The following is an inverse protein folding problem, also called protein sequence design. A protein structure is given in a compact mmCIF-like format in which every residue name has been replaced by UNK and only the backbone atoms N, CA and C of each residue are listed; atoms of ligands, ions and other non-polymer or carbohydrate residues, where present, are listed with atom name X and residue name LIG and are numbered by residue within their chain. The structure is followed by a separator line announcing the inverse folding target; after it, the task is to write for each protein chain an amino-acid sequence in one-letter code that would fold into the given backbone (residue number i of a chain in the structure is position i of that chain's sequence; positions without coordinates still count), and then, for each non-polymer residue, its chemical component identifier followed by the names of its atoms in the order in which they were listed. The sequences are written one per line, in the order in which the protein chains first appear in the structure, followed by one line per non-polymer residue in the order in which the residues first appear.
data_IF_669387584091
#
_entry.id   IF_669387584091
#
_cell.length_a   1.000
_cell.length_b   1.000
_cell.length_c   1.000
_cell.angle_alpha   90.00
_cell.angle_beta   90.00
_cell.angle_gamma   90.00
#
_symmetry.space_group_name_H-M   'P 1'
#
loop_
_entity.id
_entity.type
_entity.pdbx_description
1 polymer ?
#
# COMPACT_ATOMS: atom_id res chain seq x y z
N UNK A 1 -0.05 -21.07 20.26
CA UNK A 1 0.85 -22.33 20.15
C UNK A 1 -0.04 -22.45 18.98
N UNK A 2 0.06 -22.36 17.97
CA UNK A 2 -0.99 -23.42 16.59
C UNK A 2 0.32 -22.59 15.54
N UNK A 3 1.03 -22.64 14.95
CA UNK A 3 2.13 -22.12 14.25
C UNK A 3 2.61 -23.25 13.57
N UNK A 4 2.13 -24.69 13.05
CA UNK A 4 2.23 -25.56 12.41
C UNK A 4 1.71 -26.54 11.88
N UNK A 5 0.35 -25.67 10.82
CA UNK A 5 -0.46 -26.39 9.70
C UNK A 5 -0.32 -26.31 8.83
N UNK A 6 0.78 -26.38 7.96
CA UNK A 6 0.78 -25.90 6.56
C UNK A 6 0.00 -26.86 5.97
N UNK A 7 -1.14 -26.74 5.82
CA UNK A 7 -2.03 -27.29 4.47
C UNK A 7 -2.97 -26.69 3.96
N UNK A 8 -2.47 -26.04 2.45
CA UNK A 8 -3.18 -24.93 1.56
C UNK A 8 -4.61 -25.63 1.10
N UNK A 9 -5.06 -26.53 1.13
CA UNK A 9 -5.82 -27.67 0.23
C UNK A 9 -7.07 -28.37 1.14
N UNK A 10 -7.74 -27.92 2.61
CA UNK A 10 -8.32 -28.64 3.12
C UNK A 10 -9.64 -27.74 3.84
N UNK A 11 -10.05 -26.66 3.65
CA UNK A 11 -10.81 -25.70 3.83
C UNK A 11 -12.01 -25.15 3.03
N UNK A 12 -12.13 -25.75 2.25
CA UNK A 12 -13.45 -24.98 1.22
C UNK A 12 -14.71 -25.82 2.05
N UNK A 13 -15.42 -25.19 2.94
CA UNK A 13 -16.27 -26.01 3.60
C UNK A 13 -17.10 -25.07 4.71
N UNK A 14 -16.35 -23.86 5.36
CA UNK A 14 -17.04 -23.22 6.67
C UNK A 14 -16.78 -21.69 6.69
N UNK A 15 -16.77 -21.03 5.19
CA UNK A 15 -16.87 -19.94 5.21
C UNK A 15 -17.93 -19.11 4.88
N UNK A 16 -18.87 -20.07 5.07
CA UNK A 16 -20.37 -18.70 5.07
C UNK A 16 -20.68 -18.56 6.81
N UNK A 17 -20.32 -19.36 7.86
CA UNK A 17 -20.53 -19.00 9.33
C UNK A 17 -19.69 -17.82 10.07
N UNK A 18 -18.95 -17.43 9.43
CA UNK A 18 -18.16 -16.19 9.77
C UNK A 18 -18.03 -15.23 9.00
N UNK A 19 -19.18 -14.74 9.03
CA UNK A 19 -19.80 -12.86 8.87
C UNK A 19 -19.38 -12.11 9.79
N UNK A 20 -18.09 -12.31 10.26
CA UNK A 20 -17.04 -11.05 10.94
C UNK A 20 -15.93 -11.58 11.12
N UNK A 21 -15.17 -12.14 10.17
CA UNK A 21 -13.95 -12.02 9.65
C UNK A 21 -13.83 -9.96 9.98
N UNK A 22 -12.96 -9.92 11.36
CA UNK A 22 -12.72 -8.36 11.04
C UNK A 22 -12.10 -7.21 9.90
N UNK A 23 -12.53 -6.64 9.49
CA UNK A 23 -12.23 -5.70 8.37
C UNK A 23 -10.76 -5.56 8.21
N UNK A 24 -9.75 -6.02 9.08
CA UNK A 24 -8.76 -5.83 9.50
C UNK A 24 -7.96 -7.35 8.81
N UNK A 25 -8.76 -8.45 9.12
CA UNK A 25 -8.69 -9.82 8.85
C UNK A 25 -8.40 -10.17 7.18
N UNK A 26 -9.91 -9.24 6.37
CA UNK A 26 -10.69 -9.02 5.42
C UNK A 26 -8.79 -9.02 4.73
N UNK A 27 -8.50 -7.61 5.06
CA UNK A 27 -7.22 -7.16 4.48
C UNK A 27 -5.93 -7.61 4.38
N UNK A 28 -5.86 -8.43 5.55
CA UNK A 28 -4.75 -9.32 6.16
C UNK A 28 -5.02 -10.19 4.85
N UNK A 29 -5.94 -11.12 4.55
CA UNK A 29 -5.94 -12.17 3.57
C UNK A 29 -6.02 -11.64 2.03
N UNK A 30 -6.63 -10.54 1.58
CA UNK A 30 -6.31 -9.76 0.15
C UNK A 30 -4.99 -9.34 0.60
N UNK A 31 -3.76 -9.01 1.39
CA UNK A 31 -2.37 -8.99 0.87
C UNK A 31 -1.74 -9.91 1.06
N UNK A 32 -2.10 -10.86 1.69
CA UNK A 32 -1.78 -12.13 1.39
C UNK A 32 -1.82 -13.08 0.04
N UNK A 33 -3.13 -12.42 -0.45
CA UNK A 33 -3.69 -12.92 -2.02
C UNK A 33 -2.77 -12.64 -2.47
N UNK A 34 -2.50 -11.11 -2.95
CA UNK A 34 -1.63 -10.66 -3.84
C UNK A 34 -3.00 -9.56 -4.48
N UNK A 35 -4.14 -9.57 -4.14
CA UNK A 35 -5.12 -8.89 -4.24
C UNK A 35 -5.30 -7.46 -4.32
N UNK A 36 -4.12 -6.25 -4.47
CA UNK A 36 -4.00 -5.07 -4.30
C UNK A 36 -5.23 -4.42 -4.25
N UNK A 37 -6.19 -4.53 -5.58
CA UNK A 37 -7.11 -3.38 -6.36
C UNK A 37 -8.55 -3.68 -4.96
N UNK A 38 -8.34 -4.74 -4.20
CA UNK A 38 -9.34 -4.31 -2.88
C UNK A 38 -8.83 -4.01 -2.13
N UNK A 39 -7.46 -4.05 -1.94
CA UNK A 39 -6.73 -3.62 -0.59
C UNK A 39 -6.92 -1.82 -0.70
N UNK A 40 -6.38 -1.64 -2.14
CA UNK A 40 -6.43 -0.13 -2.23
C UNK A 40 -7.60 0.79 -2.25
N UNK A 41 -8.97 -0.05 -2.90
CA UNK A 41 -10.03 0.19 -2.37
C UNK A 41 -10.67 0.45 -0.67
N UNK A 42 -9.75 -0.25 0.19
CA UNK A 42 -10.18 -0.22 1.29
C UNK A 42 -8.88 1.36 2.38
N UNK A 43 -7.75 1.03 1.24
CA UNK A 43 -6.68 2.29 1.80
C UNK A 43 -7.52 3.29 1.77
N UNK A 44 -8.11 3.49 0.11
CA UNK A 44 -8.85 4.89 -0.53
C UNK A 44 -10.09 5.31 0.48
N UNK A 45 -10.88 4.02 1.24
CA UNK A 45 -11.68 4.42 1.73
C UNK A 45 -11.51 5.12 3.33
N UNK A 46 -10.46 4.35 3.95
CA UNK A 46 -9.86 5.14 5.11
C UNK A 46 -9.19 6.06 4.58
N UNK A 47 -8.90 6.22 3.89
CA UNK A 47 -8.18 7.94 3.79
C UNK A 47 -9.40 9.17 3.25
N UNK A 48 -10.33 8.71 2.78
CA UNK A 48 -11.71 9.34 2.83
C UNK A 48 -11.68 10.03 4.37
N UNK A 49 -11.92 8.95 5.23
CA UNK A 49 -12.22 9.16 7.09
C UNK A 49 -11.01 10.01 7.62
N UNK A 50 -10.09 9.58 7.40
CA UNK A 50 -8.71 10.54 8.02
C UNK A 50 -7.87 10.65 6.64
N UNK A 51 -8.23 11.70 6.45
CA UNK A 51 -7.59 12.28 5.02
C UNK A 51 -6.28 12.66 5.79
N UNK A 52 -6.27 13.26 6.86
CA UNK A 52 -4.24 14.17 7.74
C UNK A 52 -3.76 12.91 7.90
N UNK A 53 -4.58 11.54 7.55
CA UNK A 53 -3.02 10.64 8.58
C UNK A 53 -2.01 10.21 7.09
N UNK A 54 -1.30 10.71 7.28
CA UNK A 54 0.25 9.91 6.60
C UNK A 54 0.07 8.38 6.98
N UNK A 55 -0.23 7.96 7.67
CA UNK A 55 0.00 6.31 7.76
C UNK A 55 -1.07 5.77 6.33
N UNK A 56 -2.34 6.27 5.96
CA UNK A 56 -3.06 6.39 5.17
C UNK A 56 -2.71 6.58 3.67
N UNK A 57 -2.20 7.43 3.45
CA UNK A 57 -1.51 7.90 2.05
C UNK A 57 -0.57 7.30 2.20
N UNK A 58 0.75 6.34 2.94
CA UNK A 58 1.21 5.60 2.84
C UNK A 58 0.72 4.35 2.18
N UNK A 59 -0.03 3.79 2.58
CA UNK A 59 -0.92 2.64 2.67
C UNK A 59 -1.29 2.72 1.01
N UNK A 60 -1.32 3.66 0.75
CA UNK A 60 -2.30 3.95 -1.18
C UNK A 60 -0.83 3.32 -1.83
N UNK A 61 -0.23 4.62 -1.15
CA UNK A 61 1.16 4.75 -2.18
C UNK A 61 1.67 3.22 -2.08
N UNK A 62 1.94 2.72 -1.16
CA UNK A 62 2.23 0.80 -0.87
C UNK A 62 1.41 -0.04 -1.92
N UNK A 63 0.23 0.20 -1.70
CA UNK A 63 -0.64 -0.42 -2.98
C UNK A 63 -0.64 -0.53 -4.20
N UNK A 64 -0.27 1.17 -4.47
CA UNK A 64 0.75 1.26 -5.76
C UNK A 64 2.08 0.95 -6.22
N UNK A 65 2.48 0.77 -5.20
CA UNK A 65 3.72 0.11 -5.71
C UNK A 65 3.55 -1.61 -6.05
N UNK A 66 2.88 -1.99 -5.24
CA UNK A 66 2.84 -3.58 -5.06
C UNK A 66 2.07 -4.51 -6.46
N UNK A 67 0.79 -3.37 -7.41
CA UNK A 67 0.29 -3.23 -8.86
C UNK A 67 0.89 -2.77 -9.46
N UNK A 68 2.25 -2.05 -9.48
CA UNK A 68 3.30 -1.73 -10.42
C UNK A 68 2.88 -0.61 -11.01
N UNK A 69 1.85 0.25 -10.44
CA UNK A 69 1.00 1.55 -10.94
C UNK A 69 2.33 2.87 -10.83
N UNK A 70 3.18 2.25 -11.00
CA UNK A 70 4.87 3.05 -10.59
C UNK A 70 4.26 4.80 -11.34
N UNK A 71 3.45 5.03 -12.03
CA UNK A 71 3.33 6.18 -12.99
C UNK A 71 2.54 6.89 -11.72
N UNK A 72 1.21 6.50 -11.67
CA UNK A 72 0.34 6.95 -10.30
C UNK A 72 1.22 7.03 -9.14
N UNK A 73 1.73 5.87 -8.61
CA UNK A 73 2.57 6.36 -7.54
C UNK A 73 3.44 7.83 -7.59
N UNK A 74 4.23 7.63 -8.49
CA UNK A 74 5.17 8.95 -8.68
C UNK A 74 4.27 10.36 -8.23
N UNK A 75 3.24 10.38 -8.87
CA UNK A 75 2.24 11.35 -9.08
C UNK A 75 1.71 11.64 -8.04
N UNK A 76 1.42 10.86 -7.29
CA UNK A 76 0.89 10.98 -5.76
C UNK A 76 1.44 11.19 -4.77
N UNK A 77 2.79 10.66 -5.19
CA UNK A 77 4.08 11.17 -3.79
C UNK A 77 4.44 12.65 -4.44
N UNK A 78 4.57 12.94 -5.39
CA UNK A 78 4.97 14.59 -6.00
C UNK A 78 3.62 15.13 -5.05
N UNK A 79 2.47 14.98 -4.97
CA UNK A 79 1.05 15.88 -4.89
C UNK A 79 1.21 15.51 -3.18
N UNK A 80 1.91 14.84 -2.37
CA UNK A 80 2.25 14.94 -1.23
C UNK A 80 3.20 15.69 -0.80
N UNK A 81 4.33 15.77 -1.47
CA UNK A 81 5.51 16.18 -1.16
C UNK A 81 5.06 17.84 -0.80
N UNK A 82 3.81 18.27 -2.01
CA UNK A 82 3.73 19.25 -2.31
C UNK A 82 2.89 19.77 -1.36
N UNK A 83 1.45 18.98 -0.62
CA UNK A 83 1.08 19.04 0.38
C UNK A 83 1.39 18.75 1.62
N UNK A 84 2.18 18.13 2.06
CA UNK A 84 2.26 17.44 3.24
C UNK A 84 3.88 17.81 3.53
N UNK A 85 4.58 18.22 3.41
CA UNK A 85 6.27 18.20 3.30
C UNK A 85 6.89 18.45 4.49
N UNK A 86 6.23 18.21 5.73
CA UNK A 86 6.57 17.63 7.03
C UNK A 86 7.11 16.09 7.06
N UNK A 87 6.52 15.47 6.37
CA UNK A 87 6.86 14.10 5.64
C UNK A 87 7.66 13.96 4.82
N UNK A 88 8.45 14.97 3.90
CA UNK A 88 9.43 14.70 2.73
C UNK A 88 9.93 13.63 2.65
N UNK A 89 10.90 13.32 3.66
CA UNK A 89 11.70 12.09 3.35
C UNK A 89 10.91 10.95 3.47
N UNK A 90 9.49 10.47 4.53
CA UNK A 90 9.09 9.58 3.74
C UNK A 90 8.43 9.86 2.25
N UNK A 91 7.83 10.72 1.90
CA UNK A 91 7.80 10.53 0.11
C UNK A 91 8.40 10.14 -0.81
N UNK A 92 10.05 11.28 -0.65
CA UNK A 92 11.25 10.63 -0.80
C UNK A 92 11.38 9.11 -1.53
N UNK A 93 11.31 8.45 0.06
CA UNK A 93 11.76 7.43 0.14
C UNK A 93 10.67 6.44 -0.38
N UNK A 94 9.85 6.50 -0.79
CA UNK A 94 8.97 5.92 -1.50
C UNK A 94 9.06 6.05 -2.88
N UNK A 95 9.49 7.75 -2.80
CA UNK A 95 9.44 8.20 -4.74
C UNK A 95 10.89 7.07 -5.19
N UNK A 96 11.89 7.06 -4.46
CA UNK A 96 12.35 6.55 -5.34
C UNK A 96 12.51 5.28 -5.16
N UNK A 97 11.86 3.78 -4.87
CA UNK A 97 11.08 3.29 -4.68
C UNK A 97 10.77 2.86 -6.53
N UNK A 98 9.06 4.08 -6.94
CA UNK A 98 8.97 4.35 -7.84
C UNK A 98 9.97 4.53 -8.91
N UNK A 99 10.81 5.39 -9.17
CA UNK A 99 11.88 5.80 -10.07
C UNK A 99 12.41 4.63 -10.52
N UNK A 100 13.39 3.73 -9.48
CA UNK A 100 14.00 3.42 -9.59
C UNK A 100 13.76 2.09 -10.55
N UNK A 101 12.31 1.62 -9.99
CA UNK A 101 11.44 0.33 -10.96
C UNK A 101 11.35 1.16 -12.60
N UNK A 102 10.59 2.06 -12.66
CA UNK A 102 10.58 2.91 -13.89
C UNK A 102 12.01 3.53 -14.61
N UNK A 103 13.40 3.07 -14.32
CA UNK A 103 14.32 3.18 -14.73
C UNK A 103 14.19 4.85 -14.55
N UNK A 104 13.81 6.00 -14.50
CA UNK A 104 14.02 7.15 -13.74
C UNK A 104 14.92 7.66 -13.45
N UNK A 105 16.15 7.51 -14.03
CA UNK A 105 17.28 7.87 -12.63
C UNK A 105 17.36 9.05 -12.22
N UNK A 106 16.78 10.04 -13.32
CA UNK A 106 16.55 11.69 -12.85
C UNK A 106 16.22 11.87 -11.89
N UNK A 107 14.84 11.32 -12.11
CA UNK A 107 13.53 11.77 -10.56
C UNK A 107 14.26 10.91 -9.81
N UNK A 108 14.98 9.36 -9.58
CA UNK A 108 15.52 9.06 -8.63
C UNK A 108 16.56 9.99 -7.73
N UNK A 109 17.42 10.40 -8.75
CA UNK A 109 18.27 11.37 -8.22
C UNK A 109 17.36 12.93 -6.89
N UNK A 110 16.61 13.67 -7.89
CA UNK A 110 15.61 14.65 -7.08
C UNK A 110 15.18 13.83 -6.03
N UNK A 111 14.16 12.73 -6.01
CA UNK A 111 14.34 12.05 -4.37
C UNK A 111 14.94 11.95 -3.60
N UNK A 112 16.15 11.57 -4.25
CA UNK A 112 17.70 11.20 -3.13
C UNK A 112 18.10 12.57 -2.52
N UNK A 113 17.85 13.36 -3.37
CA UNK A 113 18.91 15.04 -2.89
C UNK A 113 17.29 15.65 -1.30
N UNK A 114 15.92 14.63 -1.79
CA UNK A 114 14.97 15.24 -0.91
C UNK A 114 15.14 14.26 0.28
N UNK A 115 15.71 13.04 0.84
CA UNK A 115 15.44 12.21 1.84
C UNK A 115 16.59 12.17 2.45
#
# INVERSE_FOLDING_TARGET
IYSALDEPDGLSGMASLRKFVSLQDQLLINKKAGNWAEVLTFCEQALQMEPTSVQRHSDVVNCLLNMCHLQAMVTHVDGLISRIPQYLKTWCMQGVQAAWRLGRWDLMGEYLEGA
#
